data_IF_213272744066
#
_entry.id   IF_213272744066
#
_cell.length_a   1.000
_cell.length_b   1.000
_cell.length_c   1.000
_cell.angle_alpha   90.00
_cell.angle_beta   90.00
_cell.angle_gamma   90.00
#
_symmetry.space_group_name_H-M   'P 1'
#
loop_
_entity.id
_entity.type
_entity.pdbx_description
1 polymer ?
#
# COMPACT_ATOMS: atom_id res chain seq x y z
N UNK A 1 25.06 -10.11 5.10
CA UNK A 1 23.62 -9.41 5.18
C UNK A 1 23.33 -8.37 4.29
N UNK A 2 22.32 -8.15 3.97
CA UNK A 2 21.33 -7.02 2.43
C UNK A 2 23.22 -6.20 2.19
N UNK A 3 23.66 -5.20 3.12
CA UNK A 3 24.54 -4.10 2.80
C UNK A 3 25.88 -4.63 2.27
N UNK A 4 25.89 -5.99 2.52
CA UNK A 4 27.32 -6.47 2.25
C UNK A 4 27.26 -6.80 0.71
N UNK A 5 26.38 -7.64 0.15
CA UNK A 5 25.61 -7.69 -1.04
C UNK A 5 25.72 -6.54 -1.64
N UNK A 6 25.04 -5.50 -1.42
CA UNK A 6 24.86 -3.87 -2.17
C UNK A 6 26.52 -3.25 -2.34
N UNK A 7 27.43 -3.46 -1.81
CA UNK A 7 28.19 -2.89 -1.78
C UNK A 7 29.51 -3.99 -2.27
N UNK A 8 29.20 -5.23 -2.69
CA UNK A 8 29.65 -6.36 -3.85
C UNK A 8 29.43 -6.23 -5.17
N UNK A 9 27.67 -5.82 -5.31
CA UNK A 9 27.19 -4.94 -6.45
C UNK A 9 27.72 -4.29 -7.18
N UNK A 10 28.14 -2.77 -6.05
CA UNK A 10 28.19 -1.60 -6.47
C UNK A 10 27.45 -1.16 -6.95
N UNK A 11 27.90 0.54 -6.79
CA UNK A 11 26.56 1.67 -7.07
C UNK A 11 27.12 1.83 -8.07
N UNK A 12 26.32 2.49 -8.94
CA UNK A 12 26.45 3.49 -10.27
C UNK A 12 27.36 4.72 -9.68
N UNK A 13 28.04 5.42 -10.70
CA UNK A 13 28.77 6.02 -10.44
C UNK A 13 28.17 7.34 -10.57
N UNK A 14 28.59 8.17 -9.23
CA UNK A 14 27.64 9.00 -8.37
C UNK A 14 27.86 10.77 -9.88
N UNK A 15 29.04 10.58 -10.68
CA UNK A 15 28.87 11.58 -11.52
C UNK A 15 28.18 11.73 -12.99
N UNK A 16 27.65 10.55 -13.13
CA UNK A 16 26.83 10.56 -14.15
C UNK A 16 25.58 10.99 -14.19
N UNK A 17 24.60 11.40 -15.16
CA UNK A 17 23.10 11.89 -15.29
C UNK A 17 22.54 11.38 -14.10
N UNK A 18 21.32 12.33 -13.30
CA UNK A 18 21.08 12.25 -12.54
C UNK A 18 20.00 11.06 -12.27
N UNK A 19 19.33 11.42 -13.02
CA UNK A 19 17.88 10.53 -13.83
C UNK A 19 18.46 8.77 -13.57
N UNK A 20 19.53 8.82 -14.55
CA UNK A 20 19.88 7.47 -14.92
C UNK A 20 21.01 6.88 -13.90
N UNK A 21 22.02 7.41 -13.35
CA UNK A 21 22.36 7.13 -11.79
C UNK A 21 21.43 6.83 -10.98
N UNK A 22 20.52 7.48 -10.51
CA UNK A 22 19.34 7.02 -9.55
C UNK A 22 18.34 5.94 -9.74
N UNK A 23 18.31 5.87 -11.36
CA UNK A 23 17.61 4.29 -11.48
C UNK A 23 18.38 3.44 -11.22
N UNK A 24 19.65 3.41 -12.26
CA UNK A 24 20.52 2.01 -12.01
C UNK A 24 20.73 1.71 -10.33
N UNK A 25 20.94 2.33 -9.60
CA UNK A 25 21.51 2.58 -7.81
C UNK A 25 20.04 1.89 -7.51
N UNK A 26 18.69 2.41 -7.51
CA UNK A 26 17.96 2.16 -7.03
C UNK A 26 17.30 0.39 -7.39
N UNK A 27 17.87 0.10 -9.08
CA UNK A 27 17.71 -1.03 -9.38
C UNK A 27 18.77 -2.45 -8.58
N UNK A 28 20.21 -1.84 -8.71
CA UNK A 28 20.92 -2.85 -7.50
C UNK A 28 20.22 -3.03 -6.13
N UNK A 29 19.78 -1.93 -5.65
CA UNK A 29 19.63 -1.94 -4.25
C UNK A 29 17.81 -3.09 -4.00
N UNK A 30 17.37 -2.85 -5.13
CA UNK A 30 15.96 -3.47 -5.21
C UNK A 30 16.59 -5.17 -5.69
N UNK A 31 17.44 -5.17 -6.44
CA UNK A 31 17.75 -6.29 -6.73
C UNK A 31 18.38 -6.83 -5.64
N UNK A 32 19.45 -6.91 -5.13
CA UNK A 32 20.06 -7.37 -3.92
C UNK A 32 18.94 -7.39 -3.18
N UNK A 33 18.31 -6.47 -2.56
CA UNK A 33 17.01 -6.98 -1.78
C UNK A 33 16.20 -7.61 -1.96
N UNK A 34 15.36 -8.06 -3.02
CA UNK A 34 15.02 -9.36 -3.32
C UNK A 34 15.50 -10.49 -3.06
N UNK A 35 16.86 -10.65 -3.81
CA UNK A 35 18.11 -11.93 -3.68
C UNK A 35 18.20 -12.11 -2.37
N UNK A 36 17.83 -11.04 -1.11
CA UNK A 36 18.47 -11.21 0.14
C UNK A 36 17.16 -11.68 1.17
N UNK A 37 15.95 -10.78 0.71
CA UNK A 37 15.01 -10.76 1.60
C UNK A 37 13.80 -11.59 0.91
N UNK A 38 13.69 -11.72 -0.15
CA UNK A 38 12.81 -12.73 -1.23
C UNK A 38 12.24 -11.32 -1.48
N UNK A 39 11.37 -11.68 -2.68
CA UNK A 39 9.75 -10.59 -2.95
C UNK A 39 9.26 -11.37 -1.81
N UNK A 40 8.54 -9.98 -0.79
CA UNK A 40 7.16 -10.12 -0.78
C UNK A 40 6.04 -9.72 -1.14
N UNK A 41 5.50 -11.62 -1.46
CA UNK A 41 3.64 -11.52 -1.86
C UNK A 41 3.12 -10.73 -0.93
N UNK A 42 2.40 -9.61 -1.29
CA UNK A 42 1.21 -9.28 -0.53
C UNK A 42 0.18 -10.14 -0.40
N UNK A 43 -0.30 -10.98 0.83
CA UNK A 43 -0.93 -11.56 0.75
C UNK A 43 -0.98 -12.32 2.14
N UNK A 44 -1.14 -11.83 3.18
CA UNK A 44 -1.84 -12.33 4.38
C UNK A 44 -3.08 -11.00 4.77
N UNK A 45 -4.13 -11.01 4.80
CA UNK A 45 -4.73 -9.96 5.97
C UNK A 45 -3.43 -10.02 7.05
N UNK A 46 -3.61 -9.31 7.92
CA UNK A 46 -3.14 -8.99 8.99
C UNK A 46 -3.92 -9.95 10.08
N UNK A 47 -3.38 -10.47 11.02
CA UNK A 47 -4.45 -11.66 12.19
C UNK A 47 -5.83 -10.27 12.34
N UNK A 48 -6.84 -10.46 12.01
CA UNK A 48 -7.95 -9.56 12.32
C UNK A 48 -8.43 -8.98 13.64
N UNK A 49 -8.14 -10.20 14.41
CA UNK A 49 -7.84 -9.98 15.84
C UNK A 49 -6.77 -8.92 16.67
N UNK A 50 -5.94 -8.85 15.42
CA UNK A 50 -4.68 -7.68 16.06
C UNK A 50 -5.29 -6.62 15.59
N UNK A 51 -6.41 -6.09 14.58
CA UNK A 51 -7.12 -4.92 14.16
C UNK A 51 -8.47 -4.31 15.30
N UNK A 52 -8.28 -5.05 16.20
CA UNK A 52 -9.95 -4.49 17.02
C UNK A 52 -10.96 -4.68 16.04
N UNK A 53 -11.19 -5.80 15.30
CA UNK A 53 -12.41 -6.54 14.24
C UNK A 53 -13.66 -7.04 15.07
N UNK A 54 -14.05 -6.16 15.67
CA UNK A 54 -15.22 -6.56 16.46
C UNK A 54 -16.37 -6.08 15.48
N UNK A 55 -17.83 -6.54 16.17
CA UNK A 55 -18.78 -6.94 15.30
C UNK A 55 -19.46 -5.44 14.96
N UNK A 56 -18.72 -4.28 15.99
CA UNK A 56 -19.35 -3.06 15.31
C UNK A 56 -18.57 -1.92 13.94
N UNK A 57 -17.38 -2.64 14.24
CA UNK A 57 -16.49 -2.14 13.19
C UNK A 57 -16.57 -2.85 12.32
N UNK A 58 -17.12 -4.16 11.76
CA UNK A 58 -17.88 -4.84 10.95
C UNK A 58 -18.60 -4.18 9.89
N UNK A 59 -19.58 -3.62 11.24
CA UNK A 59 -21.03 -3.33 10.96
C UNK A 59 -20.77 -2.24 9.64
N UNK A 60 -19.80 -1.29 10.33
CA UNK A 60 -19.66 0.30 9.91
C UNK A 60 -18.72 0.29 8.74
N UNK A 61 -18.14 -0.62 8.45
CA UNK A 61 -16.88 -1.36 7.31
C UNK A 61 -17.93 -1.77 6.23
N UNK A 62 -19.10 -2.57 6.61
CA UNK A 62 -19.54 -3.12 5.62
C UNK A 62 -20.55 -2.18 4.97
N UNK A 63 -21.68 -1.33 6.10
CA UNK A 63 -22.24 -0.43 5.53
C UNK A 63 -21.37 0.77 4.46
N UNK A 64 -20.44 1.21 5.21
CA UNK A 64 -19.00 2.30 4.15
C UNK A 64 -19.04 1.54 2.56
N UNK A 65 -18.66 0.43 2.50
CA UNK A 65 -18.39 -0.55 1.14
C UNK A 65 -19.59 -0.76 0.60
N UNK A 66 -20.76 -1.08 1.25
CA UNK A 66 -21.79 -1.26 0.41
C UNK A 66 -22.51 0.56 -0.25
N UNK A 67 -22.26 1.83 0.64
CA UNK A 67 -22.72 3.09 0.00
C UNK A 67 -21.51 3.29 -1.11
N UNK A 68 -20.20 3.05 -0.41
CA UNK A 68 -19.07 3.20 -1.51
C UNK A 68 -19.53 2.64 -3.04
N UNK A 69 -19.97 1.06 -3.23
CA UNK A 69 -20.52 0.32 -4.62
C UNK A 69 -21.36 1.52 -4.98
N UNK A 70 -22.27 1.45 -4.25
CA UNK A 70 -23.48 1.97 -4.89
C UNK A 70 -23.04 3.31 -5.17
N UNK A 71 -22.59 4.57 -4.92
CA UNK A 71 -21.81 5.46 -5.07
C UNK A 71 -20.81 5.07 -7.03
N UNK A 72 -19.72 4.04 -6.77
CA UNK A 72 -19.00 4.07 -7.19
C UNK A 72 -20.08 3.24 -9.14
N UNK A 73 -21.33 2.48 -8.93
CA UNK A 73 -22.15 2.28 -10.42
C UNK A 73 -23.04 3.16 -10.45
N UNK A 74 -23.24 4.70 -9.65
CA UNK A 74 -24.06 5.70 -10.27
C UNK A 74 -23.54 6.46 -10.69
N UNK A 75 -21.78 6.82 -10.35
CA UNK A 75 -21.53 7.67 -9.93
C UNK A 75 -22.46 9.60 -9.05
N UNK A 76 -23.44 9.21 -9.10
CA UNK A 76 -24.50 10.17 -8.68
C UNK A 76 -24.19 11.20 -7.47
N UNK A 77 -24.34 12.56 -7.43
CA UNK A 77 -23.91 13.21 -6.04
C UNK A 77 -25.07 12.52 -4.92
N UNK A 78 -26.09 12.21 -5.07
CA UNK A 78 -27.21 11.92 -4.00
C UNK A 78 -26.68 10.22 -3.42
N UNK A 79 -26.29 9.69 -4.05
CA UNK A 79 -25.04 8.70 -3.69
C UNK A 79 -23.76 8.51 -2.88
N UNK A 80 -23.06 9.59 -3.43
CA UNK A 80 -21.77 10.20 -2.77
C UNK A 80 -21.91 10.64 -1.55
N UNK A 81 -23.37 12.07 -1.53
CA UNK A 81 -23.97 12.40 0.10
C UNK A 81 -24.10 11.23 1.12
N UNK A 82 -25.29 10.08 0.31
CA UNK A 82 -24.81 8.80 1.19
C UNK A 82 -23.82 8.28 1.83
N UNK A 83 -22.89 7.56 0.76
CA UNK A 83 -21.56 7.52 1.01
C UNK A 83 -20.55 8.14 2.51
N UNK A 84 -20.96 9.59 2.02
CA UNK A 84 -20.26 10.38 3.10
C UNK A 84 -21.11 10.59 4.33
N UNK A 85 -22.13 10.44 4.76
CA UNK A 85 -22.81 10.44 5.85
C UNK A 85 -22.62 9.21 6.55
N UNK A 86 -22.27 8.19 5.87
CA UNK A 86 -21.71 6.81 6.65
C UNK A 86 -19.91 6.59 7.08
N UNK A 87 -19.47 8.46 6.78
CA UNK A 87 -18.13 8.39 6.98
C UNK A 87 -18.46 9.26 8.68
N UNK A 88 -19.20 9.96 8.55
CA UNK A 88 -19.42 10.99 9.76
C UNK A 88 -20.18 10.07 11.17
N UNK A 89 -19.59 9.75 12.11
CA UNK A 89 -19.80 9.61 13.20
C UNK A 89 -19.71 10.83 13.64
N UNK A 90 -20.48 11.18 14.91
CA UNK A 90 -20.75 12.33 15.38
C UNK A 90 -19.33 13.03 16.08
N UNK A 91 -18.49 13.38 15.87
CA UNK A 91 -17.46 14.49 16.13
C UNK A 91 -16.78 15.56 15.34
#
# INVERSE_FOLDING_TARGET
MLCEKITTAGLPDPYGPIDSTWDAAASTILKCARDTLAETKGGKRGDRAAWFWDEELQRVVKAKKVAYKAWQKTLSPEALAKYKKEEGGEA
#
